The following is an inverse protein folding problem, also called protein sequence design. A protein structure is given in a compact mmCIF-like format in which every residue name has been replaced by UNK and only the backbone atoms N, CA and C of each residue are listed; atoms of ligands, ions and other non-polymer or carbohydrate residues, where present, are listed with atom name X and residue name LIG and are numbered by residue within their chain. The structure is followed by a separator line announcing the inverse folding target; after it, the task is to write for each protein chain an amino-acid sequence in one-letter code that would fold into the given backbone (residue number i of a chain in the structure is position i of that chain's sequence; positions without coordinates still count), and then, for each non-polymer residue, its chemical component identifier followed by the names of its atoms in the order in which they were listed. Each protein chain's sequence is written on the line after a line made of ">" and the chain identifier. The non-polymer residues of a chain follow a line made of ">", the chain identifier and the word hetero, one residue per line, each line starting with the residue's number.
data_IF_066612083954
#
_entry.id   IF_066612083954
#
_cell.length_a   1.000
_cell.length_b   1.000
_cell.length_c   1.000
_cell.angle_alpha   90.00
_cell.angle_beta   90.00
_cell.angle_gamma   90.00
#
_symmetry.space_group_name_H-M   'P 1'
#
loop_
_entity.id
_entity.type
_entity.pdbx_description
1 polymer ?
#
# COMPACT_ATOMS: atom_id res chain seq x y z
N UNK A 1 -9.10 -1.84 10.89
CA UNK A 1 -9.11 -2.11 9.54
C UNK A 1 -7.58 -2.81 9.45
N UNK A 2 -6.99 -3.59 9.14
CA UNK A 2 -5.01 -3.60 9.09
C UNK A 2 -5.25 -4.04 7.34
N UNK A 3 -3.86 -3.32 6.84
CA UNK A 3 -3.50 -3.79 5.91
C UNK A 3 -1.75 -4.08 6.02
N UNK A 4 -1.41 -5.18 5.01
CA UNK A 4 0.08 -5.16 5.08
C UNK A 4 0.42 -4.73 3.64
N UNK A 5 1.37 -4.22 3.68
CA UNK A 5 2.41 -4.18 2.19
C UNK A 5 2.77 -5.76 1.83
N UNK A 6 2.97 -6.06 1.11
CA UNK A 6 4.15 -7.08 0.41
C UNK A 6 4.79 -6.61 -0.56
N UNK A 7 6.46 -6.64 -0.73
CA UNK A 7 7.00 -6.02 -1.78
C UNK A 7 7.82 -7.33 -2.29
N UNK A 8 8.31 -6.86 -3.59
CA UNK A 8 9.36 -7.94 -4.10
C UNK A 8 10.07 -7.41 -5.29
N UNK A 9 11.09 -8.18 -5.72
CA UNK A 9 11.59 -7.04 -6.68
C UNK A 9 11.44 -8.16 -8.07
N UNK A 10 11.38 -7.75 -9.00
CA UNK A 10 10.84 -8.09 -10.40
C UNK A 10 11.78 -8.42 -11.10
N UNK A 11 12.31 -9.44 -11.99
CA UNK A 11 13.29 -10.00 -12.78
C UNK A 11 14.17 -8.93 -13.59
N UNK A 12 13.49 -8.11 -14.02
CA UNK A 12 13.98 -6.66 -14.74
C UNK A 12 14.74 -5.91 -13.59
N UNK A 13 14.52 -6.09 -12.63
CA UNK A 13 15.41 -5.02 -11.11
C UNK A 13 14.26 -4.08 -10.64
N UNK A 14 13.43 -3.59 -10.67
CA UNK A 14 12.15 -3.34 -10.24
C UNK A 14 11.59 -3.87 -8.90
N UNK A 15 11.12 -2.87 -8.20
CA UNK A 15 10.21 -3.40 -7.36
C UNK A 15 8.45 -3.16 -7.50
N UNK A 16 8.17 -4.21 -7.11
CA UNK A 16 6.57 -3.95 -6.75
C UNK A 16 6.32 -4.31 -5.21
N UNK A 17 5.39 -3.03 -5.36
CA UNK A 17 4.71 -3.30 -3.73
C UNK A 17 2.94 -3.54 -3.79
N UNK A 18 2.58 -4.27 -3.12
CA UNK A 18 0.88 -4.14 -3.23
C UNK A 18 0.54 -4.18 -2.04
N UNK A 19 -0.77 -4.07 -1.46
CA UNK A 19 -1.74 -4.14 -0.52
C UNK A 19 -2.71 -5.18 -0.75
N UNK A 20 -2.76 -6.42 -0.64
CA UNK A 20 -3.60 -7.31 -1.27
C UNK A 20 -5.25 -7.41 -0.31
N UNK A 21 -5.30 -6.59 0.68
CA UNK A 21 -6.57 -6.41 1.26
C UNK A 21 -6.93 -5.00 0.26
N UNK A 22 -6.19 -4.50 -0.66
CA UNK A 22 -6.79 -3.72 -1.15
C UNK A 22 -6.79 -3.98 -2.50
N UNK A 23 -7.92 -4.47 -3.58
CA UNK A 23 -7.54 -4.66 -4.70
C UNK A 23 -7.15 -3.88 -5.63
N UNK A 24 -6.09 -4.00 -6.61
CA UNK A 24 -5.80 -2.86 -7.63
C UNK A 24 -4.61 -1.59 -6.78
N UNK A 25 -4.59 -1.69 -5.42
CA UNK A 25 -3.99 -0.89 -4.78
C UNK A 25 -1.95 -1.13 -4.96
N UNK A 26 -1.28 -1.30 -6.14
CA UNK A 26 0.12 -1.61 -6.54
C UNK A 26 1.07 -0.50 -6.87
N UNK A 27 2.11 -0.46 -6.85
CA UNK A 27 2.88 0.37 -7.41
C UNK A 27 4.30 0.05 -7.52
N UNK A 28 4.94 0.19 -8.61
CA UNK A 28 6.26 0.11 -9.04
C UNK A 28 6.80 1.17 -8.19
N UNK A 29 8.75 0.30 -8.23
CA UNK A 29 9.33 1.26 -7.68
C UNK A 29 11.12 0.70 -8.15
N UNK A 30 11.70 1.98 -8.41
CA UNK A 30 13.54 1.52 -8.92
C UNK A 30 14.03 1.24 -7.85
N UNK A 31 13.67 1.15 -5.56
CA UNK A 31 13.97 0.54 -5.24
C UNK A 31 13.02 -0.10 -4.68
N UNK A 32 12.98 -1.07 -3.74
CA UNK A 32 12.14 -1.12 -2.16
C UNK A 32 11.84 -0.04 -1.19
N UNK A 33 12.34 0.50 -1.05
CA UNK A 33 11.81 1.76 -0.02
C UNK A 33 10.79 2.46 -1.42
N UNK A 34 11.36 2.66 -2.03
CA UNK A 34 10.61 3.72 -2.94
C UNK A 34 8.82 3.18 -3.92
N UNK A 35 8.78 1.52 -3.68
CA UNK A 35 7.52 0.97 -3.81
C UNK A 35 6.83 1.33 -2.94
N UNK A 36 7.54 0.99 -1.76
CA UNK A 36 6.87 0.95 -0.33
C UNK A 36 6.15 1.94 -0.35
N UNK A 37 6.81 3.17 -0.35
CA UNK A 37 6.03 4.20 -0.24
C UNK A 37 5.17 5.10 -1.12
N UNK A 38 5.51 4.40 -2.58
CA UNK A 38 4.29 4.98 -3.52
C UNK A 38 2.87 3.79 -2.92
N UNK A 39 3.14 2.71 -2.97
CA UNK A 39 1.93 2.04 -2.43
C UNK A 39 1.41 2.61 -1.00
N UNK A 40 2.10 2.45 -0.34
CA UNK A 40 1.20 3.75 1.20
C UNK A 40 1.01 4.83 0.84
N UNK A 41 1.76 5.82 0.29
CA UNK A 41 1.10 7.09 0.22
C UNK A 41 -0.47 6.63 -1.03
N UNK A 42 -0.58 5.44 -2.26
CA UNK A 42 -2.05 5.42 -2.87
C UNK A 42 -2.52 4.49 -2.01
N UNK A 43 -2.37 4.14 -0.51
CA UNK A 43 -3.24 3.45 0.05
C UNK A 43 -3.89 4.60 1.09
N UNK A 44 -3.07 5.50 1.06
CA UNK A 44 -4.01 6.49 2.44
C UNK A 44 -4.81 7.06 1.21
N UNK A 45 -4.24 7.61 0.26
CA UNK A 45 -5.40 8.27 -0.99
C UNK A 45 -6.65 7.74 -1.00
N UNK A 46 -6.27 6.28 -1.23
CA UNK A 46 -7.48 4.97 -1.70
C UNK A 46 -8.68 5.17 -0.04
N UNK A 47 -8.08 5.28 1.05
CA UNK A 47 -8.75 5.14 2.13
C UNK A 47 -9.55 6.28 2.85
N UNK A 48 -8.72 7.40 2.23
CA UNK A 48 -9.05 8.83 2.29
C UNK A 48 -10.32 8.64 1.54
N UNK A 49 -10.72 8.76 0.32
CA UNK A 49 -11.36 8.43 -1.06
C UNK A 49 -12.80 8.00 -0.32
N UNK A 50 -12.39 6.76 0.26
CA UNK A 50 -13.37 5.93 1.22
C UNK A 50 -13.92 6.76 2.03
N UNK A 51 -13.48 7.29 2.66
CA UNK A 51 -14.25 7.82 4.28
C UNK A 51 -14.95 9.04 3.74
N UNK A 52 -14.57 9.55 2.37
CA UNK A 52 -15.34 10.74 2.46
C UNK A 52 -16.71 10.57 1.30
N UNK A 53 -16.66 9.48 0.69
CA UNK A 53 -17.90 9.31 0.24
C UNK A 53 -18.15 7.93 1.13
N UNK A 54 -17.76 7.22 1.99
CA UNK A 54 -18.70 6.25 2.84
C UNK A 54 -19.45 7.39 4.12
N UNK A 55 -19.82 7.11 5.00
CA UNK A 55 -21.08 7.46 5.77
C UNK A 55 -20.23 8.13 7.00
N UNK A 56 -18.49 8.74 6.85
CA UNK A 56 -17.63 9.56 7.78
C UNK A 56 -18.07 9.02 8.71
N UNK A 57 -17.87 7.97 9.14
CA UNK A 57 -17.22 6.74 10.53
C UNK A 57 -15.90 6.89 11.07
N UNK A 58 -15.59 7.07 11.64
CA UNK A 58 -13.95 7.05 12.06
C UNK A 58 -14.05 5.50 12.25
N UNK A 59 -12.40 4.94 11.63
CA UNK A 59 -12.16 4.04 11.30
C UNK A 59 -11.14 3.54 12.04
N UNK A 60 -10.39 2.58 12.18
CA UNK A 60 -9.33 2.23 13.32
C UNK A 60 -8.41 1.12 11.76
N UNK A 61 -7.25 2.49 11.70
CA UNK A 61 -6.56 1.89 10.39
C UNK A 61 -4.99 1.96 10.56
N UNK A 62 -4.54 0.03 10.16
CA UNK A 62 -3.06 -0.20 10.77
C UNK A 62 -2.77 -0.43 9.20
N UNK A 63 -1.47 0.10 8.80
CA UNK A 63 -0.91 -0.52 7.56
C UNK A 63 0.58 -1.06 8.05
N UNK A 64 0.87 -2.01 7.91
CA UNK A 64 2.47 -2.84 8.43
C UNK A 64 2.94 -2.52 7.46
N UNK A 65 4.30 -2.42 7.79
CA UNK A 65 5.57 -2.92 6.27
C UNK A 65 5.81 -4.20 6.42
N UNK A 66 6.43 -4.44 5.41
CA UNK A 66 7.29 -5.53 4.97
C UNK A 66 8.67 -5.61 6.31
N UNK A 67 8.85 -7.18 6.59
CA UNK A 67 10.07 -7.21 7.49
C UNK A 67 11.12 -6.64 6.59
N UNK A 68 12.39 -5.92 6.90
CA UNK A 68 13.38 -6.12 6.42
C UNK A 68 13.95 -7.46 6.01
N UNK A 69 14.17 -7.55 5.07
CA UNK A 69 14.99 -8.66 4.68
C UNK A 69 16.93 -8.76 5.04
#
# INVERSE_FOLDING_TARGET
>A
MNFSIECEEELDGRWIAEIPQLPGVLCYGGTRDEAIAKVEALALRTLADRLDHAESRPVDITISLPLAA
#
